data_IF_146257331016
#
_entry.id   IF_146257331016
#
_cell.length_a   1.000
_cell.length_b   1.000
_cell.length_c   1.000
_cell.angle_alpha   90.00
_cell.angle_beta   90.00
_cell.angle_gamma   90.00
#
_symmetry.space_group_name_H-M   'P 1'
#
loop_
_entity.id
_entity.type
_entity.pdbx_description
1 polymer ?
#
# COMPACT_ATOMS: atom_id res chain seq x y z
N UNK A 1 -4.61 -20.63 -8.54
CA UNK A 1 -5.24 -19.39 -8.59
C UNK A 1 -5.52 -18.23 -9.52
N UNK A 2 -6.46 -17.17 -9.29
CA UNK A 2 -7.46 -16.44 -10.58
C UNK A 2 -6.24 -15.49 -10.89
N UNK A 3 -5.74 -14.64 -9.72
CA UNK A 3 -4.49 -14.18 -10.48
C UNK A 3 -3.38 -14.65 -11.75
N UNK A 4 -2.72 -15.84 -11.35
CA UNK A 4 -2.07 -16.29 -12.41
C UNK A 4 -2.38 -16.90 -13.84
N UNK A 5 -3.89 -16.61 -13.65
CA UNK A 5 -4.78 -16.56 -14.54
C UNK A 5 -5.22 -15.65 -15.57
N UNK A 6 -5.34 -14.54 -15.18
CA UNK A 6 -5.47 -13.50 -15.38
C UNK A 6 -4.15 -12.55 -15.68
N UNK A 7 -3.07 -13.23 -15.51
CA UNK A 7 -1.58 -12.78 -15.49
C UNK A 7 -1.21 -13.43 -17.03
N UNK A 8 -1.38 -14.90 -17.05
CA UNK A 8 -1.66 -15.36 -18.48
C UNK A 8 -2.23 -15.00 -19.47
N UNK A 9 -3.49 -14.16 -19.38
CA UNK A 9 -4.13 -13.70 -20.23
C UNK A 9 -3.85 -12.17 -20.80
N UNK A 10 -3.39 -11.66 -19.80
CA UNK A 10 -2.94 -10.05 -19.65
C UNK A 10 -1.29 -10.22 -21.10
N UNK A 11 -1.07 -11.28 -20.13
CA UNK A 11 0.35 -11.70 -20.98
C UNK A 11 0.28 -12.04 -22.85
N UNK A 12 -0.89 -12.98 -23.12
CA UNK A 12 -1.27 -13.15 -24.39
C UNK A 12 -1.76 -11.96 -24.96
N UNK A 13 -2.67 -11.16 -24.46
CA UNK A 13 -3.24 -10.04 -24.73
C UNK A 13 -2.04 -8.77 -25.23
N UNK A 14 -0.84 -8.77 -24.12
CA UNK A 14 -0.42 -7.70 -24.48
C UNK A 14 1.22 -8.13 -25.21
N UNK A 15 0.51 -9.34 -25.82
CA UNK A 15 1.89 -10.09 -26.90
C UNK A 15 1.23 -9.71 -28.62
N UNK A 16 0.31 -9.48 -28.23
CA UNK A 16 -0.63 -9.49 -29.64
C UNK A 16 -1.04 -7.71 -29.64
N UNK A 17 -0.58 -6.71 -28.63
CA UNK A 17 -0.83 -5.78 -28.64
C UNK A 17 -1.82 -4.69 -29.51
N UNK A 18 -1.74 -4.13 -30.82
CA UNK A 18 -2.92 -3.34 -31.52
C UNK A 18 -3.79 -4.98 -32.36
N UNK A 19 -3.41 -6.14 -32.33
CA UNK A 19 -3.91 -7.28 -33.13
C UNK A 19 -4.97 -7.70 -31.92
N UNK A 20 -4.71 -7.33 -30.29
CA UNK A 20 -5.68 -7.77 -29.23
C UNK A 20 -7.38 -6.68 -29.51
N UNK A 21 -8.57 -7.42 -28.95
CA UNK A 21 -9.47 -7.34 -28.81
C UNK A 21 -9.58 -6.20 -27.74
N UNK A 22 -8.34 -5.85 -26.72
CA UNK A 22 -7.90 -5.05 -25.76
C UNK A 22 -7.38 -4.23 -25.87
N UNK A 23 -6.57 -3.70 -27.00
CA UNK A 23 -5.50 -3.18 -27.82
C UNK A 23 -5.17 -1.77 -26.88
N UNK A 24 -6.34 -0.80 -27.28
CA UNK A 24 -5.56 0.51 -26.38
C UNK A 24 -5.62 -0.31 -24.89
N UNK A 25 -6.25 -0.94 -23.68
CA UNK A 25 -6.03 -1.44 -22.41
C UNK A 25 -4.48 -1.82 -22.74
N UNK A 26 -4.21 -2.92 -23.37
CA UNK A 26 -3.36 -3.50 -22.76
C UNK A 26 -1.95 -2.65 -23.49
N UNK A 27 -2.53 -1.50 -24.27
CA UNK A 27 -1.09 -0.34 -24.75
C UNK A 27 -0.52 0.06 -23.67
N UNK A 28 -2.16 0.18 -23.19
CA UNK A 28 -1.57 1.28 -21.85
C UNK A 28 -1.03 0.67 -20.65
N UNK A 29 -1.24 -0.30 -20.77
CA UNK A 29 -0.57 -1.26 -19.83
C UNK A 29 1.04 -1.37 -19.66
N UNK A 30 0.90 -2.00 -21.14
CA UNK A 30 2.23 -1.93 -21.39
C UNK A 30 3.42 -0.79 -21.75
N UNK A 31 2.53 0.41 -21.68
CA UNK A 31 3.38 2.18 -21.64
C UNK A 31 3.74 2.25 -20.12
N UNK A 32 2.94 1.73 -19.07
CA UNK A 32 3.33 1.82 -17.41
C UNK A 32 5.07 1.20 -17.26
N UNK A 33 5.47 2.16 -16.60
CA UNK A 33 6.98 1.64 -15.86
C UNK A 33 6.98 0.04 -15.20
N UNK A 34 8.26 -0.48 -14.83
CA UNK A 34 8.91 -1.67 -14.23
C UNK A 34 9.20 -0.87 -12.92
N UNK A 35 8.91 -2.16 -12.11
CA UNK A 35 9.33 -2.08 -10.92
C UNK A 35 8.51 -1.13 -9.78
N UNK A 36 7.76 -1.57 -10.32
CA UNK A 36 6.70 -0.12 -8.93
C UNK A 36 6.53 -0.88 -8.21
N UNK A 37 6.18 -1.70 -8.03
CA UNK A 37 6.17 -2.70 -6.32
C UNK A 37 7.86 -3.39 -5.98
N UNK A 38 7.81 -3.21 -4.54
CA UNK A 38 9.13 -3.93 -4.10
C UNK A 38 9.84 -5.43 -4.57
N UNK A 39 8.69 -6.16 -4.89
CA UNK A 39 9.11 -7.56 -5.71
C UNK A 39 9.82 -7.47 -6.56
N UNK A 40 9.99 -6.07 -7.14
CA UNK A 40 10.80 -6.29 -8.67
C UNK A 40 12.24 -5.57 -8.61
N UNK A 41 11.99 -4.75 -7.24
CA UNK A 41 13.34 -3.99 -6.86
C UNK A 41 14.44 -4.79 -7.17
N UNK A 42 15.51 -3.95 -7.04
CA UNK A 42 17.21 -4.44 -7.01
C UNK A 42 17.17 -5.09 -5.48
N UNK A 43 18.07 -6.11 -5.93
CA UNK A 43 18.53 -7.01 -4.62
C UNK A 43 19.02 -6.09 -3.18
N UNK A 44 19.71 -4.93 -3.78
CA UNK A 44 19.94 -4.38 -2.84
C UNK A 44 18.62 -3.11 -2.36
N UNK A 45 17.95 -2.62 -2.82
CA UNK A 45 16.78 -2.15 -2.06
C UNK A 45 15.55 -2.86 -1.59
N UNK A 46 15.42 -4.56 -2.25
CA UNK A 46 15.00 -5.31 -1.12
C UNK A 46 15.19 -5.53 0.20
N UNK A 47 16.75 -5.57 -0.28
CA UNK A 47 17.27 -5.75 1.73
C UNK A 47 17.34 -4.46 2.25
N UNK A 48 17.41 -3.22 1.83
CA UNK A 48 17.33 -2.50 2.56
C UNK A 48 15.92 -2.33 3.50
N UNK A 49 14.54 -2.59 2.53
CA UNK A 49 13.44 -2.63 2.89
C UNK A 49 13.53 -3.71 4.05
N UNK A 50 14.00 -4.82 3.97
CA UNK A 50 13.82 -6.03 4.70
C UNK A 50 14.56 -4.91 6.35
N UNK A 51 15.36 -4.13 6.40
CA UNK A 51 16.36 -3.33 7.16
C UNK A 51 14.82 -3.03 7.90
N UNK A 52 14.08 -2.00 7.36
CA UNK A 52 12.70 -1.59 7.92
C UNK A 52 11.92 -2.21 8.48
N UNK A 53 11.71 -3.52 7.69
CA UNK A 53 10.52 -3.93 8.62
C UNK A 53 10.77 -5.24 9.51
N UNK A 54 12.16 -5.56 9.14
CA UNK A 54 12.63 -6.90 10.02
C UNK A 54 12.66 -7.85 9.24
N UNK A 55 13.18 -8.95 10.06
CA UNK A 55 13.37 -10.13 9.31
C UNK A 55 12.30 -10.30 8.70
N UNK A 56 12.45 -10.91 7.18
CA UNK A 56 11.25 -11.09 6.41
C UNK A 56 10.38 -12.35 6.67
N UNK A 57 10.98 -13.24 7.31
CA UNK A 57 10.72 -14.97 8.02
C UNK A 57 9.81 -14.25 8.69
N UNK A 58 9.85 -13.24 9.57
CA UNK A 58 9.52 -13.06 11.02
C UNK A 58 9.04 -11.43 11.12
N UNK A 59 8.61 -10.79 10.21
CA UNK A 59 8.77 -9.19 10.16
C UNK A 59 8.17 -8.48 11.57
N UNK A 60 9.11 -7.58 11.87
CA UNK A 60 8.85 -7.01 13.24
C UNK A 60 7.62 -5.72 13.83
N UNK A 61 7.58 -5.24 11.67
CA UNK A 61 6.90 -4.09 11.51
C UNK A 61 6.17 -4.56 10.13
N UNK A 62 5.20 -3.79 9.65
CA UNK A 62 4.02 -4.19 8.80
C UNK A 62 4.95 -3.96 7.62
N UNK A 63 4.77 -4.13 5.93
CA UNK A 63 3.75 -5.08 6.00
C UNK A 63 4.53 -6.36 5.95
N UNK A 64 3.85 -7.39 6.19
CA UNK A 64 4.34 -8.60 6.17
C UNK A 64 4.47 -9.27 4.58
N UNK A 65 5.65 -9.27 4.29
CA UNK A 65 6.38 -10.25 3.42
C UNK A 65 6.53 -9.36 2.18
N UNK A 66 7.51 -7.85 2.07
CA UNK A 66 7.22 -7.20 1.09
C UNK A 66 7.62 -6.90 -0.40
N UNK A 67 8.23 -8.58 -0.28
CA UNK A 67 8.84 -8.68 -1.75
C UNK A 67 8.02 -9.76 -2.61
N UNK A 68 7.74 -10.83 -1.89
CA UNK A 68 7.12 -11.85 -2.29
C UNK A 68 6.44 -12.24 -3.37
N UNK A 69 5.66 -11.43 -3.95
CA UNK A 69 5.13 -11.69 -4.77
C UNK A 69 5.38 -11.77 -6.01
N UNK A 70 6.98 -11.48 -6.21
CA UNK A 70 7.81 -12.73 -7.35
C UNK A 70 7.98 -13.89 -7.41
N UNK A 71 8.92 -13.96 -6.26
CA UNK A 71 9.62 -15.46 -5.90
C UNK A 71 8.12 -16.53 -5.38
N UNK A 72 7.45 -16.13 -4.04
CA UNK A 72 6.77 -16.74 -3.51
C UNK A 72 4.98 -17.19 -4.18
N UNK A 73 4.74 -15.95 -4.67
CA UNK A 73 3.20 -16.06 -5.56
C UNK A 73 3.76 -16.65 -7.29
N UNK A 74 3.91 -15.54 -7.95
CA UNK A 74 4.64 -15.77 -9.44
C UNK A 74 4.98 -17.04 -9.79
N UNK A 75 6.80 -17.61 -9.21
CA UNK A 75 7.25 -18.59 -9.42
C UNK A 75 6.95 -19.93 -8.82
N UNK A 76 6.52 -19.80 -7.37
CA UNK A 76 6.18 -20.90 -6.70
C UNK A 76 4.69 -21.10 -6.58
N UNK A 77 3.97 -20.51 -6.66
CA UNK A 77 2.41 -20.73 -6.96
C UNK A 77 2.09 -20.98 -8.36
N UNK A 78 2.29 -19.77 -9.07
CA UNK A 78 1.68 -19.89 -10.61
C UNK A 78 2.75 -20.74 -11.19
N UNK A 79 3.54 -21.00 -10.99
CA UNK A 79 4.63 -21.84 -11.95
C UNK A 79 5.10 -21.05 -12.80
N UNK A 80 5.42 -19.67 -12.76
CA UNK A 80 5.74 -18.78 -13.24
C UNK A 80 6.85 -18.72 -13.76
N UNK A 81 7.65 -17.75 -15.26
CA UNK A 81 9.12 -18.02 -15.26
C UNK A 81 9.89 -16.65 -14.94
N UNK A 82 11.25 -16.74 -14.98
CA UNK A 82 11.62 -15.64 -14.90
C UNK A 82 12.10 -14.29 -16.41
N UNK A 83 10.93 -14.49 -17.35
CA UNK A 83 10.74 -13.67 -18.26
C UNK A 83 10.19 -12.76 -17.16
N UNK A 84 10.72 -10.93 -17.71
CA UNK A 84 10.66 -10.23 -17.11
C UNK A 84 9.42 -9.23 -17.79
N UNK A 85 8.87 -9.28 -18.65
CA UNK A 85 7.68 -8.93 -19.03
C UNK A 85 6.65 -9.95 -18.45
N UNK A 86 6.63 -11.22 -18.30
CA UNK A 86 5.90 -12.12 -17.87
C UNK A 86 5.53 -11.24 -16.05
N UNK A 87 6.89 -11.60 -15.62
CA UNK A 87 7.15 -10.81 -14.04
C UNK A 87 5.72 -9.58 -14.05
N UNK A 88 6.75 -8.27 -14.73
CA UNK A 88 5.79 -7.27 -14.88
C UNK A 88 4.31 -7.31 -15.26
N UNK A 89 4.02 -7.90 -16.43
CA UNK A 89 2.67 -8.11 -16.56
C UNK A 89 1.83 -8.92 -15.22
N UNK A 90 2.37 -10.00 -14.06
CA UNK A 90 1.78 -10.42 -13.06
C UNK A 90 1.85 -9.53 -11.86
N UNK A 91 2.52 -8.36 -11.61
CA UNK A 91 2.67 -6.97 -11.02
C UNK A 91 1.77 -6.03 -11.21
N UNK A 92 1.66 -5.90 -12.98
CA UNK A 92 0.52 -5.10 -13.28
C UNK A 92 -1.21 -5.56 -12.91
N UNK A 93 -0.88 -7.11 -12.79
CA UNK A 93 -2.31 -7.26 -12.10
C UNK A 93 -2.38 -7.05 -10.60
N UNK A 94 -1.44 -7.57 -9.94
CA UNK A 94 -1.25 -7.56 -8.21
C UNK A 94 -2.01 -5.75 -8.32
N UNK A 95 -1.67 -4.65 -8.75
CA UNK A 95 -1.50 -3.85 -8.62
C UNK A 95 -2.72 -2.93 -9.07
N UNK A 96 -3.64 -3.10 -10.36
CA UNK A 96 -4.51 -3.10 -10.48
C UNK A 96 -5.80 -3.94 -10.65
N UNK A 97 -5.69 -5.38 -10.73
CA UNK A 97 -6.81 -6.16 -10.48
C UNK A 97 -7.68 -5.57 -9.30
N UNK A 98 -8.85 -5.73 -9.48
CA UNK A 98 -10.04 -6.42 -8.50
C UNK A 98 -9.61 -8.13 -8.54
N UNK A 99 -8.92 -8.57 -7.30
CA UNK A 99 -8.34 -9.81 -7.46
C UNK A 99 -8.10 -10.81 -8.57
N UNK A 100 -9.09 -11.35 -9.54
CA UNK A 100 -8.66 -11.68 -10.52
C UNK A 100 -9.66 -11.18 -12.34
N UNK A 101 -9.73 -9.83 -11.61
CA UNK A 101 -10.28 -8.84 -13.31
C UNK A 101 -9.97 -7.65 -13.24
N UNK A 102 -8.96 -7.10 -14.49
CA UNK A 102 -8.94 -6.11 -14.50
C UNK A 102 -9.52 -5.54 -15.40
N UNK A 103 -9.80 -4.06 -15.06
CA UNK A 103 -11.67 -3.48 -15.46
C UNK A 103 -10.85 -1.68 -15.73
N UNK A 104 -10.69 -2.07 -17.23
CA UNK A 104 -10.44 -0.70 -17.96
C UNK A 104 -11.33 0.67 -17.18
N UNK A 105 -10.31 1.90 -17.42
CA UNK A 105 -11.14 2.98 -16.81
C UNK A 105 -10.88 3.05 -15.15
N UNK A 106 -11.85 1.80 -14.33
CA UNK A 106 -11.89 1.92 -13.03
C UNK A 106 -10.41 1.88 -12.59
N UNK A 107 -9.69 0.80 -13.19
CA UNK A 107 -8.18 0.56 -12.55
C UNK A 107 -7.58 1.80 -13.20
N UNK A 108 -7.77 3.26 -13.10
CA UNK A 108 -7.05 4.45 -13.21
C UNK A 108 -7.25 5.32 -12.55
N UNK A 109 -8.36 4.95 -11.58
CA UNK A 109 -8.96 6.04 -10.48
C UNK A 109 -7.55 5.91 -9.21
N UNK A 110 -7.10 6.82 -9.36
CA UNK A 110 -5.97 7.06 -8.12
C UNK A 110 -6.69 6.54 -6.48
N UNK A 111 -5.89 5.91 -5.80
CA UNK A 111 -6.21 5.85 -4.62
C UNK A 111 -6.20 7.23 -3.29
N UNK A 112 -7.65 7.04 -2.53
CA UNK A 112 -7.81 7.88 -1.63
C UNK A 112 -8.79 7.87 -0.82
N UNK A 113 -8.27 7.70 0.73
CA UNK A 113 -9.46 7.35 1.59
C UNK A 113 -10.17 8.73 2.87
N UNK A 114 -10.65 8.33 3.34
CA UNK A 114 -11.10 9.47 4.34
C UNK A 114 -12.04 11.00 3.54
N UNK A 115 -12.01 12.08 4.22
CA UNK A 115 -13.05 12.73 3.62
C UNK A 115 -12.50 13.37 2.04
N UNK A 116 -11.51 12.61 1.56
CA UNK A 116 -11.47 13.00 0.17
C UNK A 116 -11.63 11.74 -1.14
N UNK A 117 -11.62 10.68 -0.24
CA UNK A 117 -12.97 10.05 -0.92
C UNK A 117 -14.29 10.29 -2.04
N UNK A 118 -14.20 10.13 -3.05
CA UNK A 118 -15.60 10.86 -3.98
C UNK A 118 -15.86 9.87 -4.91
N UNK A 119 -15.48 9.11 -4.90
CA UNK A 119 -16.80 7.82 -5.44
C UNK A 119 -16.59 6.62 -4.57
N UNK A 120 -17.93 5.99 -5.37
CA UNK A 120 -18.00 4.53 -4.71
C UNK A 120 -18.14 3.92 -5.79
N UNK A 121 -17.76 2.41 -5.92
CA UNK A 121 -18.14 1.42 -6.76
C UNK A 121 -19.19 0.42 -6.62
N UNK A 122 -19.86 0.09 -7.28
CA UNK A 122 -20.99 -1.07 -7.28
C UNK A 122 -20.87 -2.25 -8.02
N UNK A 123 -20.75 -3.78 -7.48
CA UNK A 123 -20.82 -4.40 -8.47
C UNK A 123 -19.57 -5.09 -9.36
N UNK A 124 -18.51 -4.65 -8.79
CA UNK A 124 -17.57 -4.98 -9.49
C UNK A 124 -17.25 -6.32 -9.86
N UNK A 125 -18.11 -7.51 -9.77
CA UNK A 125 -18.48 -9.05 -9.78
C UNK A 125 -19.68 -9.27 -10.76
N UNK A 126 -20.35 -7.69 -11.05
CA UNK A 126 -21.71 -7.78 -11.66
C UNK A 126 -20.64 -7.91 -13.65
N UNK A 127 -21.86 -8.42 -14.22
CA UNK A 127 -21.90 -7.86 -16.02
C UNK A 127 -21.58 -6.22 -16.34
N UNK A 128 -21.72 -5.50 -15.70
CA UNK A 128 -21.42 -4.02 -15.39
C UNK A 128 -20.53 -3.76 -14.21
N UNK A 129 -19.64 -2.83 -14.08
CA UNK A 129 -19.04 -2.14 -13.06
C UNK A 129 -19.52 -0.81 -13.02
N UNK A 130 -20.39 0.03 -11.98
CA UNK A 130 -20.83 0.79 -11.53
C UNK A 130 -20.10 1.94 -10.52
N UNK A 131 -19.71 2.96 -11.04
CA UNK A 131 -19.07 4.01 -10.40
C UNK A 131 -20.10 5.44 -10.53
N UNK A 132 -20.07 5.43 -9.02
CA UNK A 132 -21.13 6.89 -8.23
C UNK A 132 -20.23 7.67 -7.64
N UNK A 133 -20.59 9.13 -7.99
CA UNK A 133 -20.04 10.05 -7.11
C UNK A 133 -20.45 10.19 -6.10
N UNK A 134 -19.74 9.73 -4.77
CA UNK A 134 -20.00 9.92 -3.30
C UNK A 134 -20.67 11.52 -2.87
N UNK A 135 -20.04 12.13 -3.88
CA UNK A 135 -20.38 13.86 -3.17
C UNK A 135 -19.81 14.71 -4.93
N UNK A 136 -19.97 16.06 -4.36
CA UNK A 136 -19.87 16.82 -5.82
C UNK A 136 -18.44 16.89 -6.00
N UNK A 137 -17.87 16.30 -7.40
CA UNK A 137 -16.57 16.50 -7.75
C UNK A 137 -16.40 17.96 -8.61
N UNK A 138 -15.45 18.67 -8.52
CA UNK A 138 -15.14 19.98 -9.09
C UNK A 138 -14.59 19.60 -10.50
N UNK A 139 -14.70 20.79 -11.12
CA UNK A 139 -14.18 20.85 -12.82
C UNK A 139 -12.29 20.47 -12.11
N UNK A 140 -12.32 19.78 -12.96
CA UNK A 140 -10.39 20.01 -12.55
C UNK A 140 -9.88 19.30 -11.01
N UNK A 141 -10.97 18.94 -10.39
CA UNK A 141 -10.87 18.07 -9.02
C UNK A 141 -10.33 16.11 -9.81
N UNK A 142 -9.27 15.12 -9.16
CA UNK A 142 -9.24 14.30 -9.40
C UNK A 142 -10.44 13.05 -9.05
N UNK A 143 -10.48 12.12 -9.32
CA UNK A 143 -11.57 11.26 -8.86
C UNK A 143 -10.73 10.07 -8.37
N UNK A 144 -11.31 10.30 -7.11
CA UNK A 144 -10.41 8.68 -6.33
C UNK A 144 -11.33 7.88 -5.68
N UNK A 145 -11.44 6.53 -5.95
CA UNK A 145 -11.44 5.53 -5.52
C UNK A 145 -10.58 5.17 -4.03
N UNK A 146 -11.22 3.93 -3.83
CA UNK A 146 -10.27 3.05 -2.05
C UNK A 146 -10.06 1.87 -2.77
N UNK A 147 -8.98 1.52 -1.79
CA UNK A 147 -8.24 0.06 -2.45
C UNK A 147 -8.74 -0.93 -1.20
N UNK A 148 -8.76 -0.49 -0.16
CA UNK A 148 -9.11 -0.74 0.94
C UNK A 148 -10.25 -0.70 2.14
N UNK A 149 -11.03 0.77 1.00
CA UNK A 149 -12.19 0.73 2.23
C UNK A 149 -13.59 1.01 1.49
N UNK A 150 -13.52 0.10 0.21
CA UNK A 150 -14.20 0.37 -0.82
C UNK A 150 -15.40 -0.45 -0.21
N UNK A 151 -17.08 -0.06 -0.66
CA UNK A 151 -18.03 -0.88 -0.10
C UNK A 151 -18.16 -2.46 -0.68
N UNK A 152 -17.14 -2.95 -1.34
CA UNK A 152 -17.09 -4.13 -2.23
C UNK A 152 -15.75 -4.87 -1.69
N UNK A 153 -14.91 -4.00 -1.18
CA UNK A 153 -13.45 -4.46 -0.77
C UNK A 153 -13.19 -5.70 0.21
N UNK A 154 -14.05 -6.32 0.41
CA UNK A 154 -14.31 -7.74 1.43
C UNK A 154 -13.71 -7.25 2.65
N UNK A 155 -12.97 -8.19 3.02
CA UNK A 155 -11.75 -8.51 4.43
C UNK A 155 -10.73 -7.51 4.19
N UNK A 156 -10.26 -6.33 3.09
CA UNK A 156 -9.54 -5.51 3.38
C UNK A 156 -9.63 -4.30 3.74
N UNK A 157 -11.32 -4.27 3.92
CA UNK A 157 -11.24 -3.12 5.60
C UNK A 157 -11.01 -3.08 6.68
N UNK A 158 -10.62 -4.48 7.37
CA UNK A 158 -10.46 -4.69 8.69
C UNK A 158 -9.23 -5.27 8.67
N UNK A 159 -8.26 -4.87 7.79
CA UNK A 159 -6.92 -5.54 7.95
C UNK A 159 -5.54 -5.11 6.64
N UNK A 160 -6.24 -4.11 6.13
CA UNK A 160 -5.36 -3.38 5.27
C UNK A 160 -5.22 -2.26 5.77
N UNK A 161 -3.84 -1.45 5.20
CA UNK A 161 -3.60 -0.31 5.24
C UNK A 161 -2.51 0.40 4.54
N UNK A 162 -1.81 1.48 4.90
CA UNK A 162 -0.42 2.25 4.43
C UNK A 162 0.05 0.77 4.29
N UNK A 163 0.64 0.17 4.94
CA UNK A 163 1.81 -0.92 4.75
C UNK A 163 1.45 -1.97 3.87
N UNK A 164 0.59 -2.57 3.61
CA UNK A 164 -0.12 -3.19 2.44
C UNK A 164 -0.50 -2.49 1.18
N UNK A 165 -0.83 -1.57 0.80
CA UNK A 165 -0.96 -0.63 -0.12
C UNK A 165 0.41 -0.14 -0.43
N UNK A 166 1.72 -0.26 0.20
CA UNK A 166 2.77 0.33 -0.13
C UNK A 166 3.26 -0.89 -1.05
N UNK A 167 2.88 -2.39 -0.34
CA UNK A 167 3.43 -3.64 -1.00
C UNK A 167 2.84 -3.65 -1.97
N UNK A 168 1.54 -3.70 -2.13
CA UNK A 168 0.76 -4.24 -3.17
C UNK A 168 0.39 -3.05 -4.92
N UNK A 169 1.27 -1.91 -4.44
CA UNK A 169 0.60 -0.83 -4.91
C UNK A 169 2.40 0.19 -5.02
N UNK A 170 3.20 0.17 -4.66
CA UNK A 170 4.37 1.11 -4.39
C UNK A 170 4.20 2.47 -4.15
N UNK A 171 3.41 2.62 -3.54
CA UNK A 171 3.41 3.93 -3.04
C UNK A 171 2.96 4.53 -1.12
N UNK A 172 3.61 5.30 -0.37
CA UNK A 172 2.92 5.12 0.74
C UNK A 172 1.84 6.64 0.92
N UNK A 173 0.62 5.49 1.54
CA UNK A 173 -1.05 6.32 1.51
C UNK A 173 -0.38 8.03 1.69
N UNK A 174 -1.31 9.14 1.16
CA UNK A 174 -1.24 10.29 1.47
C UNK A 174 -2.33 9.79 2.52
N UNK A 175 -2.40 11.07 3.80
CA UNK A 175 -3.49 11.02 4.37
C UNK A 175 -4.76 11.08 4.34
N UNK A 176 -5.90 10.59 4.78
CA UNK A 176 -5.39 9.41 6.38
C UNK A 176 -5.02 8.23 5.83
N UNK A 177 -3.79 8.14 6.59
CA UNK A 177 -2.90 6.64 6.41
C UNK A 177 -3.42 5.76 7.46
N UNK A 178 -3.42 4.58 7.41
CA UNK A 178 -4.34 3.16 8.24
C UNK A 178 -3.34 2.45 8.45
N UNK A 179 -2.75 2.38 10.00
CA UNK A 179 -1.91 1.04 10.30
C UNK A 179 -2.32 -0.24 11.24
N UNK A 180 -2.21 -0.92 10.82
CA UNK A 180 -2.15 -2.76 11.24
C UNK A 180 -0.71 -3.27 12.00
N UNK A 181 -0.06 -2.75 13.22
CA UNK A 181 0.16 -3.82 13.80
C UNK A 181 -0.24 -5.15 14.37
N UNK A 182 0.02 -5.75 13.39
CA UNK A 182 -1.05 -7.09 13.38
C UNK A 182 -0.01 -8.08 15.01
N UNK A 183 0.93 -8.00 15.16
CA UNK A 183 1.24 -9.15 15.83
C UNK A 183 1.55 -8.47 17.70
N UNK A 184 1.23 -7.03 17.10
CA UNK A 184 0.89 -6.24 18.85
C UNK A 184 -0.83 -5.83 18.32
N UNK A 185 -1.44 -6.47 17.44
CA UNK A 185 -2.54 -6.15 17.83
C UNK A 185 -3.15 -4.80 18.02
N UNK A 186 -2.48 -4.12 17.56
CA UNK A 186 -2.79 -2.35 17.57
C UNK A 186 -3.40 -2.26 16.21
N UNK A 187 -3.67 -0.89 15.69
CA UNK A 187 -4.70 -0.55 14.84
C UNK A 187 -5.28 0.60 15.27
N UNK A 188 -4.72 2.03 14.13
CA UNK A 188 -5.47 3.05 14.06
C UNK A 188 -5.51 3.67 12.87
N UNK A 189 -5.69 5.03 12.42
CA UNK A 189 -6.02 6.14 11.37
C UNK A 189 -5.61 7.35 12.05
N UNK A 190 -4.34 7.80 11.06
CA UNK A 190 -3.95 9.00 11.31
C UNK A 190 -4.39 9.88 10.23
N UNK A 191 -4.99 10.74 10.47
CA UNK A 191 -5.41 12.24 9.71
C UNK A 191 -4.43 13.24 9.76
N UNK A 192 -4.63 14.01 8.73
CA UNK A 192 -4.15 15.91 8.90
C UNK A 192 -5.31 16.15 9.57
N UNK A 193 -5.67 16.84 10.12
CA UNK A 193 -6.09 18.24 11.01
C UNK A 193 -5.93 19.14 10.22
N UNK A 194 -7.25 19.98 10.56
CA UNK A 194 -7.00 21.53 10.08
C UNK A 194 -5.79 22.60 10.23
N UNK A 195 -5.56 22.45 11.41
CA UNK A 195 -4.30 23.43 11.82
C UNK A 195 -2.88 22.96 11.27
N UNK A 196 -2.74 22.01 10.18
CA UNK A 196 -1.67 20.84 9.90
C UNK A 196 -1.10 20.28 11.29
N UNK A 197 -1.82 19.28 12.12
CA UNK A 197 -1.53 18.64 13.16
C UNK A 197 -1.81 17.17 12.85
N UNK A 198 -1.34 15.98 13.70
CA UNK A 198 -2.45 15.09 13.26
C UNK A 198 -3.29 14.63 14.58
N UNK A 199 -3.92 13.76 13.57
CA UNK A 199 -5.46 13.39 14.74
C UNK A 199 -5.19 11.77 14.47
N UNK A 200 -5.50 11.17 15.41
CA UNK A 200 -5.56 9.50 15.58
C UNK A 200 -7.00 9.15 16.12
N UNK A 201 -7.25 8.04 15.19
CA UNK A 201 -8.47 7.40 15.68
C UNK A 201 -7.96 6.26 15.75
N UNK A 202 -8.71 5.26 17.06
CA UNK A 202 -8.52 3.92 17.14
C UNK A 202 -9.37 3.11 16.67
N UNK A 203 -8.45 2.24 15.95
CA UNK A 203 -9.47 1.08 15.53
C UNK A 203 -9.70 -0.09 16.33
N UNK A 204 -8.43 -0.29 17.18
CA UNK A 204 -8.57 -1.63 18.03
C UNK A 204 -8.02 -1.19 19.55
N UNK A 205 -7.59 -1.44 20.53
CA UNK A 205 -7.28 -1.27 22.13
C UNK A 205 -6.24 -0.34 22.12
N UNK A 206 -6.27 0.49 22.61
CA UNK A 206 -4.40 1.27 23.06
C UNK A 206 -3.32 0.87 23.06
N UNK A 207 -2.17 0.91 23.04
CA UNK A 207 -1.16 0.40 23.65
C UNK A 207 -0.94 -0.03 25.10
N UNK A 208 -0.51 -0.60 25.75
CA UNK A 208 -0.03 -0.62 27.00
C UNK A 208 1.30 -0.58 27.24
N UNK A 209 2.44 -0.67 28.81
CA UNK A 209 3.48 0.15 28.39
C UNK A 209 4.20 -0.88 27.37
N UNK A 210 4.50 -2.01 27.71
CA UNK A 210 5.45 -2.72 27.15
C UNK A 210 5.22 -2.74 25.07
N UNK A 211 3.70 -2.66 25.15
CA UNK A 211 3.36 -2.33 23.88
C UNK A 211 4.23 -0.57 23.25
N UNK A 212 4.00 0.34 24.08
CA UNK A 212 4.91 1.54 23.95
C UNK A 212 6.17 1.64 24.05
N UNK A 213 6.77 0.66 25.01
CA UNK A 213 8.80 0.90 24.96
C UNK A 213 8.94 -0.42 23.77
N UNK A 214 7.66 -1.31 23.30
CA UNK A 214 8.10 -1.86 21.58
C UNK A 214 8.51 -0.90 20.28
N UNK A 215 7.30 -0.02 20.82
CA UNK A 215 7.00 1.23 19.76
C UNK A 215 8.18 2.57 19.89
N UNK A 216 8.36 2.72 20.96
CA UNK A 216 9.55 3.32 21.01
C UNK A 216 10.96 2.95 20.32
N UNK A 217 11.39 1.78 20.95
CA UNK A 217 12.54 0.93 20.62
C UNK A 217 12.38 0.88 19.07
N UNK A 218 11.64 0.95 18.25
CA UNK A 218 11.28 0.51 16.83
C UNK A 218 11.42 1.82 16.17
N UNK A 219 10.65 2.72 16.30
CA UNK A 219 10.74 4.32 16.40
C UNK A 219 12.46 5.00 16.18
N UNK A 220 13.10 4.73 17.22
CA UNK A 220 14.55 4.85 17.60
C UNK A 220 15.35 4.28 16.24
N UNK A 221 15.00 2.84 16.18
CA UNK A 221 15.70 2.00 14.97
C UNK A 221 16.00 2.68 14.22
N UNK A 222 14.20 2.83 13.38
CA UNK A 222 13.85 3.46 11.90
C UNK A 222 14.81 5.11 11.88
N UNK A 223 14.93 5.48 13.02
CA UNK A 223 15.77 6.88 12.62
C UNK A 223 17.23 6.77 12.44
N UNK A 224 17.70 5.74 13.72
CA UNK A 224 19.26 5.51 13.58
C UNK A 224 19.28 4.85 11.42
N UNK A 225 18.21 3.98 11.31
CA UNK A 225 18.54 3.65 9.84
C UNK A 225 18.48 4.62 8.59
N UNK A 226 17.00 5.87 8.69
CA UNK A 226 17.37 7.00 7.97
C UNK A 226 18.58 8.13 8.25
N UNK A 227 18.82 8.34 9.25
CA UNK A 227 20.09 9.15 8.95
C UNK A 227 21.30 8.22 8.90
N UNK A 228 21.33 6.74 8.98
CA UNK A 228 22.40 6.25 8.40
C UNK A 228 22.08 5.65 6.54
N UNK A 229 21.92 4.27 6.65
CA UNK A 229 21.81 4.05 5.64
C UNK A 229 21.20 4.39 4.31
N UNK A 230 19.61 5.14 4.48
CA UNK A 230 18.72 6.10 3.81
C UNK A 230 19.40 7.57 3.82
N UNK A 231 20.16 7.96 4.38
CA UNK A 231 20.64 9.10 4.08
C UNK A 231 21.89 9.00 2.98
N UNK A 232 22.31 7.86 2.63
CA UNK A 232 23.66 7.90 1.83
C UNK A 232 23.04 7.23 0.61
N UNK A 233 23.49 7.67 -0.61
CA UNK A 233 22.92 7.62 -1.84
C UNK A 233 23.48 6.06 -2.37
N UNK A 234 23.02 4.93 -2.24
CA UNK A 234 23.65 3.77 -2.56
C UNK A 234 23.59 3.64 -4.47
N UNK A 235 24.67 3.05 -5.08
CA UNK A 235 24.58 3.31 -6.26
C UNK A 235 23.81 1.95 -7.08
N UNK A 236 23.47 1.19 -6.13
CA UNK A 236 22.79 -0.33 -6.11
C UNK A 236 21.34 -0.16 -6.09
N UNK A 237 21.01 0.70 -5.57
CA UNK A 237 19.57 1.44 -5.41
C UNK A 237 18.91 2.54 -6.41
N UNK A 238 17.91 2.46 -7.08
CA UNK A 238 17.55 3.47 -7.86
C UNK A 238 16.53 4.55 -6.77
N UNK A 239 17.06 5.89 -7.45
CA UNK A 239 16.00 7.26 -7.29
C UNK A 239 14.74 7.06 -6.55
N UNK A 240 14.12 6.09 -7.28
CA UNK A 240 12.67 6.08 -6.77
C UNK A 240 12.88 5.04 -5.83
N UNK A 241 13.03 3.82 -5.75
CA UNK A 241 13.29 2.67 -5.10
C UNK A 241 13.72 3.90 -3.52
N UNK A 242 14.70 3.76 -3.51
CA UNK A 242 15.65 4.81 -2.26
C UNK A 242 14.19 5.68 -2.06
N UNK A 243 13.68 7.00 -2.34
CA UNK A 243 12.33 7.90 -2.55
C UNK A 243 11.26 7.04 -1.48
N UNK A 244 10.62 5.47 -2.53
CA UNK A 244 9.34 4.87 -1.51
C UNK A 244 9.85 4.41 -0.52
N UNK A 245 11.23 4.05 -0.20
CA UNK A 245 11.57 3.01 1.03
C UNK A 245 11.48 4.27 2.24
N UNK A 246 12.23 5.19 1.80
CA UNK A 246 12.03 6.70 2.82
C UNK A 246 10.60 7.34 3.33
N UNK A 247 9.92 7.45 1.67
CA UNK A 247 8.40 7.92 2.19
C UNK A 247 8.18 7.26 3.20
N UNK A 248 8.12 5.89 2.79
CA UNK A 248 7.03 4.56 3.54
C UNK A 248 7.47 4.16 5.10
N UNK A 249 9.20 4.81 5.47
CA UNK A 249 10.33 4.80 6.81
C UNK A 249 9.69 5.44 7.34
N UNK A 250 9.21 7.07 6.95
CA UNK A 250 9.54 8.28 7.79
C UNK A 250 7.81 8.21 8.00
N UNK A 251 7.04 7.60 7.39
CA UNK A 251 5.43 7.66 7.87
C UNK A 251 4.92 6.75 8.74
N UNK A 252 5.78 5.76 8.86
CA UNK A 252 6.12 4.76 9.89
C UNK A 252 6.09 5.03 11.17
N UNK A 253 7.30 6.09 11.14
CA UNK A 253 8.26 6.90 12.44
C UNK A 253 7.03 7.65 13.30
N UNK A 254 6.37 8.78 11.66
CA UNK A 254 5.57 9.82 12.26
C UNK A 254 4.50 9.02 12.68
N UNK A 255 4.14 7.46 12.52
CA UNK A 255 2.42 7.09 13.13
C UNK A 255 3.02 6.19 14.45
N UNK A 256 4.10 5.50 14.30
CA UNK A 256 4.31 5.56 16.00
C UNK A 256 4.58 6.50 17.11
N UNK A 257 5.12 7.59 16.56
CA UNK A 257 5.94 8.95 17.47
C UNK A 257 4.32 9.54 17.66
N UNK A 258 3.23 9.62 16.86
CA UNK A 258 1.96 10.44 17.09
C UNK A 258 1.22 9.42 17.64
N UNK A 259 1.62 8.15 18.05
CA UNK A 259 0.55 7.36 18.90
C UNK A 259 1.46 7.32 20.43
N UNK A 260 2.82 7.31 20.18
CA UNK A 260 3.16 7.13 21.52
C UNK A 260 2.99 8.44 22.00
N UNK A 261 2.99 9.74 21.44
CA UNK A 261 3.24 10.78 22.10
C UNK A 261 1.61 11.40 22.36
N UNK A 262 0.39 10.68 21.88
CA UNK A 262 -1.14 10.48 22.30
C UNK A 262 -1.25 10.09 23.31
N UNK A 263 -0.67 8.72 23.39
CA UNK A 263 -0.62 7.61 24.73
C UNK A 263 -0.19 8.04 26.21
N UNK A 264 1.20 8.99 26.04
CA UNK A 264 2.03 9.54 26.87
C UNK A 264 1.85 11.11 27.25
N UNK A 265 1.27 11.68 26.66
CA UNK A 265 1.21 13.24 26.53
C UNK A 265 0.00 13.74 27.60
N UNK A 266 -1.17 13.24 27.38
CA UNK A 266 -2.55 13.70 28.31
C UNK A 266 -3.70 12.96 27.63
N UNK A 267 -4.39 12.92 29.05
CA UNK A 267 -6.08 12.89 29.05
C UNK A 267 -6.48 12.86 27.94
N UNK A 268 -6.94 12.10 27.23
CA UNK A 268 -7.75 11.84 26.69
C UNK A 268 -8.96 11.89 26.96
N UNK A 269 -10.37 12.98 27.11
CA UNK A 269 -11.21 13.14 27.92
C UNK A 269 -12.00 11.77 27.96
N UNK A 270 -12.10 11.03 29.20
CA UNK A 270 -12.30 9.85 29.60
C UNK A 270 -13.93 10.06 28.45
N UNK A 271 -13.55 9.19 27.36
CA UNK A 271 -15.27 8.64 26.62
C UNK A 271 -15.01 9.01 25.33
N UNK A 272 -14.06 9.53 24.56
CA UNK A 272 -13.78 10.06 23.17
C UNK A 272 -13.04 9.24 21.94
N UNK A 273 -13.37 8.76 21.25
CA UNK A 273 -12.41 8.15 20.32
C UNK A 273 -11.35 8.76 19.54
N UNK A 274 -11.20 9.73 19.58
CA UNK A 274 -10.10 10.40 18.90
C UNK A 274 -9.86 11.56 19.70
N UNK A 275 -7.98 11.29 19.43
CA UNK A 275 -7.00 12.11 20.44
C UNK A 275 -5.84 13.11 19.60
N UNK A 276 -5.87 14.39 19.84
CA UNK A 276 -5.75 15.55 18.62
C UNK A 276 -3.90 15.92 19.26
N UNK A 277 -2.66 16.12 18.55
CA UNK A 277 -1.54 16.43 18.69
C UNK A 277 -1.44 17.74 17.74
#
# INVERSE_FOLDING_TARGET
>A
DWVCTTTRNLVREMKLGNASAWAPYVNYLKSQPYGQLPSHWSEPARELLDEVVGDPSNPILPPSDPSGWIDDEWKNECDGGDDLFEQNAFLLVTQRGWDDLLIPVYDMMSHRNGKWLNTRSLGVRNEVVEVQAKKAIRAGEEIYTSYDQCEDCGGRADSYGTPEIFRDYGFTEIYPQRWHFHDQGISFVLDANDDNGLELEWLSAEPDEDEIEFFEGQAERLRELMDGKLSIYNEGISQSEQLAIREFTDAMITAMDTMITIVKGMDCTSGEDTCIV
#
